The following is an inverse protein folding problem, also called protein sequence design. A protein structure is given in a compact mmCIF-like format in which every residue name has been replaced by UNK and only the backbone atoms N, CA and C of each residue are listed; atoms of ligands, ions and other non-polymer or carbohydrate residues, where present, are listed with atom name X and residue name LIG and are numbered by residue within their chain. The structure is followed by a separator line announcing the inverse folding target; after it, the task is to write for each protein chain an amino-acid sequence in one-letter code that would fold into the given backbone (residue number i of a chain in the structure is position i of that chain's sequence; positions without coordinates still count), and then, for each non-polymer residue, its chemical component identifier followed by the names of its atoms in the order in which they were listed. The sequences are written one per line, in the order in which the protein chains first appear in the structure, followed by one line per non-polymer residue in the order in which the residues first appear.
data_IF_339275730120
#
_entry.id   IF_339275730120
#
_cell.length_a   1.000
_cell.length_b   1.000
_cell.length_c   1.000
_cell.angle_alpha   90.00
_cell.angle_beta   90.00
_cell.angle_gamma   90.00
#
_symmetry.space_group_name_H-M   'P 1'
#
loop_
_entity.id
_entity.type
_entity.pdbx_description
1 polymer ?
#
# COMPACT_ATOMS: atom_id res chain seq x y z
N UNK A 1 7.03 8.78 -2.73
CA UNK A 1 7.98 7.69 -2.91
C UNK A 1 7.51 6.24 -3.81
N UNK A 2 9.27 6.27 -4.32
CA UNK A 2 9.30 5.02 -4.89
C UNK A 2 10.38 4.14 -4.22
N UNK A 3 10.51 2.66 -4.91
CA UNK A 3 11.27 1.67 -4.10
C UNK A 3 12.46 0.98 -5.22
N UNK A 4 13.35 2.08 -5.63
CA UNK A 4 14.45 1.83 -6.55
C UNK A 4 15.71 1.80 -6.11
N UNK A 5 16.16 1.69 -5.09
CA UNK A 5 17.57 2.15 -4.17
C UNK A 5 18.18 1.11 -4.54
N UNK A 6 17.47 -0.11 -3.84
CA UNK A 6 18.47 -1.47 -4.12
C UNK A 6 18.18 -2.25 -5.68
N UNK A 7 17.61 -1.52 -6.89
CA UNK A 7 16.94 -2.45 -7.72
C UNK A 7 17.86 -3.43 -8.16
N UNK A 8 19.14 -2.54 -8.53
CA UNK A 8 19.92 -3.82 -9.56
C UNK A 8 20.66 -4.77 -8.51
N UNK A 9 20.38 -4.89 -7.43
CA UNK A 9 20.91 -6.07 -6.61
C UNK A 9 19.30 -7.32 -6.14
N UNK A 10 18.37 -6.72 -6.55
CA UNK A 10 17.22 -7.80 -6.18
C UNK A 10 17.05 -8.79 -7.62
N UNK A 11 16.39 -9.71 -7.06
CA UNK A 11 16.09 -11.01 -8.44
C UNK A 11 15.19 -10.13 -9.32
N UNK A 12 14.52 -11.16 -10.05
CA UNK A 12 13.34 -10.18 -11.13
C UNK A 12 12.19 -10.17 -10.12
N UNK A 13 11.93 -10.90 -9.68
CA UNK A 13 10.23 -11.17 -8.58
C UNK A 13 10.44 -10.07 -7.67
N UNK A 14 11.34 -9.33 -7.03
CA UNK A 14 11.61 -8.72 -6.37
C UNK A 14 11.97 -7.57 -7.20
N UNK A 15 12.43 -6.90 -8.22
CA UNK A 15 12.20 -6.07 -9.23
C UNK A 15 10.54 -5.64 -9.57
N UNK A 16 10.01 -6.95 -9.88
CA UNK A 16 8.57 -6.65 -10.43
C UNK A 16 7.97 -5.82 -9.13
N UNK A 17 8.20 -6.42 -7.98
CA UNK A 17 7.41 -6.32 -6.87
C UNK A 17 7.98 -4.45 -6.18
N UNK A 18 9.10 -4.29 -6.85
CA UNK A 18 9.81 -2.76 -6.57
C UNK A 18 9.11 -2.06 -7.10
N UNK A 19 8.69 -2.12 -8.67
CA UNK A 19 8.09 -1.50 -9.85
C UNK A 19 6.23 -1.58 -9.24
N UNK A 20 6.00 -2.73 -8.88
CA UNK A 20 4.21 -2.55 -8.21
C UNK A 20 4.11 -1.58 -6.98
N UNK A 21 5.26 -1.77 -5.90
CA UNK A 21 5.33 -1.13 -4.58
C UNK A 21 5.62 0.71 -5.41
N UNK A 22 6.27 0.99 -6.00
CA UNK A 22 6.47 2.84 -6.37
C UNK A 22 5.43 2.69 -7.06
N UNK A 23 4.51 2.15 -7.86
CA UNK A 23 3.40 2.47 -8.43
C UNK A 23 2.06 2.68 -7.23
N UNK A 24 1.97 1.79 -6.45
CA UNK A 24 0.86 1.88 -5.81
C UNK A 24 1.38 3.21 -4.53
N UNK A 25 2.95 3.35 -4.51
CA UNK A 25 3.08 4.41 -3.09
C UNK A 25 2.90 5.97 -4.03
N UNK A 26 3.50 6.26 -5.67
CA UNK A 26 3.39 6.81 -6.40
C UNK A 26 1.95 7.47 -6.62
N UNK A 27 1.11 6.46 -6.96
CA UNK A 27 -0.31 6.77 -7.30
C UNK A 27 -1.26 7.21 -5.83
N UNK A 28 -0.95 6.45 -4.97
CA UNK A 28 -2.01 6.98 -3.44
C UNK A 28 -1.18 8.19 -3.02
N UNK A 29 0.25 8.29 -3.02
CA UNK A 29 0.80 9.46 -2.19
C UNK A 29 0.64 10.95 -3.12
N UNK A 30 0.63 10.82 -3.94
CA UNK A 30 0.71 11.49 -5.12
C UNK A 30 -0.69 12.11 -5.37
N UNK A 31 -1.44 11.09 -6.49
CA UNK A 31 -2.43 11.25 -7.01
C UNK A 31 -3.72 11.53 -5.50
N UNK A 32 -3.56 10.85 -5.01
CA UNK A 32 -4.78 10.80 -3.73
C UNK A 32 -4.43 11.99 -2.62
N UNK A 33 -3.53 12.77 -2.53
CA UNK A 33 -3.16 13.69 -1.79
C UNK A 33 -3.45 14.71 -2.22
N UNK A 34 -3.29 14.45 -3.75
CA UNK A 34 -3.80 16.56 -4.26
C UNK A 34 -4.90 16.00 -4.73
N UNK A 35 -5.68 15.22 -4.97
CA UNK A 35 -7.40 15.25 -5.43
C UNK A 35 -8.03 14.63 -4.54
N UNK A 36 -8.09 14.11 -3.59
CA UNK A 36 -8.74 13.62 -2.18
C UNK A 36 -8.45 14.16 -0.85
N UNK A 37 -7.32 15.24 -0.63
CA UNK A 37 -6.75 15.99 0.53
C UNK A 37 -7.86 16.36 1.65
N UNK A 38 -8.96 16.83 1.18
CA UNK A 38 -10.06 17.14 2.29
C UNK A 38 -10.65 15.83 3.09
N UNK A 39 -11.31 15.09 2.54
CA UNK A 39 -12.06 13.85 2.52
C UNK A 39 -11.83 12.57 3.53
N UNK A 40 -11.03 12.24 2.21
CA UNK A 40 -10.72 10.85 2.57
C UNK A 40 -9.39 10.69 2.65
N UNK A 41 -8.18 10.96 2.68
CA UNK A 41 -6.70 10.82 2.87
C UNK A 41 -6.76 10.55 4.23
N UNK A 42 -6.42 9.82 4.44
CA UNK A 42 -5.83 9.29 5.92
C UNK A 42 -3.93 8.31 6.24
N UNK A 43 -3.70 8.71 5.22
CA UNK A 43 -2.53 7.86 5.33
C UNK A 43 -1.13 8.44 5.16
N UNK A 44 -0.86 8.26 6.46
CA UNK A 44 0.65 9.20 7.16
C UNK A 44 1.32 7.53 6.72
N UNK A 45 2.47 8.15 5.86
CA UNK A 45 3.92 6.91 5.80
C UNK A 45 4.39 7.40 7.12
N UNK A 46 5.79 6.20 7.10
CA UNK A 46 6.64 6.46 8.64
C UNK A 46 7.90 6.53 8.06
N UNK A 47 8.08 7.36 6.95
CA UNK A 47 8.76 7.47 6.20
C UNK A 47 8.90 9.01 5.29
N UNK A 48 9.88 9.71 5.66
CA UNK A 48 9.54 11.33 4.73
C UNK A 48 8.29 12.01 5.84
N UNK A 49 8.19 11.75 6.80
CA UNK A 49 7.16 11.81 8.25
C UNK A 49 8.07 13.98 8.41
N UNK A 50 7.12 14.98 7.91
CA UNK A 50 7.03 15.99 9.12
C UNK A 50 6.10 16.33 10.04
N UNK A 51 5.91 16.42 11.18
CA UNK A 51 4.99 16.82 12.08
C UNK A 51 5.54 17.75 13.17
N UNK A 52 4.52 18.78 13.29
CA UNK A 52 4.71 19.75 14.89
C UNK A 52 4.56 18.64 15.89
N UNK A 53 5.70 19.45 16.54
CA UNK A 53 5.68 18.51 18.46
C UNK A 53 4.86 18.85 19.03
N UNK A 54 4.00 19.92 19.02
CA UNK A 54 3.00 20.61 19.91
C UNK A 54 1.56 19.87 19.42
N UNK A 55 1.52 19.34 18.02
CA UNK A 55 0.27 18.25 17.43
C UNK A 55 0.59 17.11 17.86
N UNK A 56 2.15 16.50 17.70
CA UNK A 56 2.26 15.11 18.18
C UNK A 56 2.00 15.03 19.26
N UNK A 57 2.22 15.57 20.49
CA UNK A 57 2.06 15.78 22.10
C UNK A 57 0.52 15.87 22.33
N UNK A 58 0.09 16.93 21.71
CA UNK A 58 -1.57 17.03 21.62
C UNK A 58 -2.41 15.45 21.34
N UNK A 59 -1.77 14.69 20.19
CA UNK A 59 -2.48 13.50 20.06
C UNK A 59 -1.90 12.28 20.76
N UNK A 60 -1.24 12.22 21.48
CA UNK A 60 -0.37 11.46 22.47
C UNK A 60 0.19 10.69 22.18
N UNK A 61 1.50 11.11 21.16
CA UNK A 61 2.44 10.57 20.58
C UNK A 61 2.24 9.26 19.86
N UNK A 62 3.33 8.59 18.93
CA UNK A 62 3.15 7.26 18.54
C UNK A 62 2.50 6.09 18.99
N UNK A 63 1.20 5.85 18.83
CA UNK A 63 0.90 4.57 19.39
C UNK A 63 1.33 3.49 18.92
N UNK A 64 1.75 2.79 20.61
CA UNK A 64 2.54 1.25 20.12
C UNK A 64 1.88 -0.16 20.20
N UNK A 65 0.61 0.37 20.48
CA UNK A 65 -0.08 -0.88 20.65
C UNK A 65 -0.27 -1.51 19.19
N UNK A 66 -0.42 -0.73 18.11
CA UNK A 66 -0.40 -1.00 16.75
C UNK A 66 0.74 -1.25 16.13
N UNK A 67 0.59 -2.29 15.13
CA UNK A 67 2.22 -2.35 14.13
C UNK A 67 2.51 -1.32 13.50
N UNK A 68 1.49 -0.84 12.82
CA UNK A 68 1.41 0.77 11.58
C UNK A 68 1.26 1.79 12.66
N UNK A 69 1.91 2.45 13.45
CA UNK A 69 1.78 3.88 14.46
C UNK A 69 1.54 5.04 13.22
N UNK A 70 2.26 5.19 12.07
CA UNK A 70 2.15 5.96 11.15
C UNK A 70 0.47 5.51 10.79
N UNK A 71 -0.07 4.63 10.10
CA UNK A 71 -1.45 4.38 9.94
C UNK A 71 -2.42 5.08 10.94
N UNK A 72 -2.09 4.89 12.16
CA UNK A 72 -2.90 4.97 13.26
C UNK A 72 -3.09 6.68 13.69
N UNK A 73 -1.56 6.94 13.83
CA UNK A 73 -1.40 8.53 13.85
C UNK A 73 -2.19 9.23 12.31
N UNK A 74 -2.13 8.97 11.00
CA UNK A 74 -3.17 9.41 9.83
C UNK A 74 -4.38 9.83 10.30
N UNK A 75 -4.78 8.44 10.90
CA UNK A 75 -6.19 8.14 11.51
C UNK A 75 -6.74 9.55 12.62
N UNK A 76 -5.61 9.71 13.78
CA UNK A 76 -6.33 10.46 14.60
C UNK A 76 -5.80 11.93 14.29
N UNK A 77 -5.31 12.43 13.36
CA UNK A 77 -5.36 13.87 12.08
C UNK A 77 -6.85 13.83 11.46
N UNK A 78 -6.99 12.75 11.33
CA UNK A 78 -8.16 12.54 10.43
C UNK A 78 -9.61 12.86 11.58
N UNK A 79 -9.52 12.00 13.12
CA UNK A 79 -10.56 12.72 14.04
C UNK A 79 -10.55 14.07 14.40
N UNK A 80 -9.17 14.39 14.45
CA UNK A 80 -9.23 16.08 14.51
C UNK A 80 -9.68 17.41 13.47
N UNK A 81 -9.15 17.02 12.52
CA UNK A 81 -9.64 17.82 10.97
C UNK A 81 -8.42 18.20 10.87
N UNK A 82 -7.07 17.91 11.16
CA UNK A 82 -6.15 18.17 11.17
C UNK A 82 -5.58 17.70 9.76
N UNK A 83 -5.15 18.63 8.91
CA UNK A 83 -4.83 18.45 7.35
C UNK A 83 -3.16 17.86 7.48
N UNK A 84 -3.43 16.61 6.09
CA UNK A 84 -2.17 16.26 6.21
C UNK A 84 -2.02 16.58 4.96
N UNK A 85 -0.40 17.62 4.71
CA UNK A 85 0.04 17.98 3.47
C UNK A 85 0.99 17.52 2.71
N UNK A 86 1.01 16.89 1.40
CA UNK A 86 2.05 16.08 0.73
C UNK A 86 2.64 17.14 0.45
N UNK A 87 4.42 16.51 0.93
CA UNK A 87 5.47 17.04 0.56
C UNK A 87 5.63 16.44 -1.08
N UNK A 88 5.96 17.54 -1.84
CA UNK A 88 6.27 17.35 -3.31
C UNK A 88 7.84 16.83 -3.44
N UNK A 89 8.33 16.23 -3.10
CA UNK A 89 9.65 15.86 -2.68
C UNK A 89 9.86 13.98 -2.48
N UNK A 90 10.68 13.21 -4.04
CA UNK A 90 10.93 11.71 -3.83
C UNK A 90 11.67 11.26 -3.33
N UNK A 91 11.30 10.18 -2.51
CA UNK A 91 12.31 9.54 -1.74
C UNK A 91 12.19 8.08 -2.46
N UNK A 92 14.05 7.82 -2.96
CA UNK A 92 14.04 6.36 -2.71
C UNK A 92 14.20 5.71 -2.30
N UNK A 93 13.22 4.36 -1.89
CA UNK A 93 13.45 3.65 -0.57
C UNK A 93 14.17 2.38 -1.05
N UNK A 94 14.03 1.47 0.13
CA UNK A 94 14.64 -0.14 -0.31
C UNK A 94 14.15 -1.01 -0.67
N UNK A 95 13.11 -1.70 -1.46
CA UNK A 95 13.02 -3.04 -1.42
C UNK A 95 13.31 -4.32 -0.09
N UNK A 96 12.84 -5.14 -0.13
CA UNK A 96 12.96 -6.23 0.97
C UNK A 96 13.80 -6.98 0.26
N UNK A 97 14.96 -7.35 0.40
CA UNK A 97 16.02 -8.45 0.00
C UNK A 97 15.71 -9.91 -0.63
N UNK A 98 14.42 -10.43 0.32
CA UNK A 98 14.09 -11.51 0.64
C UNK A 98 12.22 -11.30 0.38
N UNK A 99 11.80 -12.67 -0.20
CA UNK A 99 10.50 -12.80 -0.26
C UNK A 99 10.12 -13.10 0.77
N UNK A 100 10.32 -14.11 1.58
CA UNK A 100 10.27 -14.16 3.05
C UNK A 100 10.21 -12.81 3.68
N UNK A 101 11.04 -11.64 3.79
CA UNK A 101 11.00 -10.57 4.51
C UNK A 101 9.94 -9.54 3.65
N UNK A 102 9.22 -9.68 2.59
CA UNK A 102 8.18 -8.98 1.95
C UNK A 102 7.05 -9.80 2.09
N UNK A 103 6.94 -10.75 2.49
CA UNK A 103 5.89 -11.17 2.84
C UNK A 103 5.20 -10.79 4.19
N UNK A 104 6.54 -11.22 5.26
CA UNK A 104 6.44 -10.52 6.50
C UNK A 104 6.00 -8.75 6.80
N UNK A 105 6.64 -8.27 5.36
CA UNK A 105 6.20 -6.61 5.71
C UNK A 105 4.38 -6.31 5.45
N UNK A 106 4.16 -6.90 4.36
CA UNK A 106 2.98 -6.83 3.43
C UNK A 106 1.95 -7.83 4.75
N UNK A 107 2.28 -8.51 5.57
CA UNK A 107 1.50 -9.05 6.71
C UNK A 107 1.23 -7.98 7.77
N UNK A 108 2.27 -7.37 7.99
CA UNK A 108 1.60 -6.36 9.11
C UNK A 108 1.45 -5.07 8.57
N UNK A 109 1.51 -5.03 7.38
CA UNK A 109 0.94 -3.64 6.59
C UNK A 109 -0.96 -4.06 6.60
N UNK A 110 -1.04 -5.36 6.43
CA UNK A 110 -2.66 -5.81 5.80
C UNK A 110 -3.06 -5.70 7.08
N UNK A 111 -2.14 -6.43 8.50
CA UNK A 111 -3.14 -6.74 9.77
C UNK A 111 -3.42 -5.15 10.42
N UNK A 112 -3.05 -3.96 10.26
CA UNK A 112 -2.95 -2.70 10.82
C UNK A 112 -4.40 -2.04 9.63
N UNK A 113 -4.28 -2.25 8.59
CA UNK A 113 -5.40 -1.64 7.68
C UNK A 113 -6.63 -2.37 7.71
N UNK A 114 -6.71 -3.54 8.24
CA UNK A 114 -7.41 -4.91 8.56
C UNK A 114 -8.41 -4.02 10.31
N UNK A 115 -7.72 -4.39 11.19
CA UNK A 115 -7.99 -3.46 12.44
C UNK A 115 -8.92 -2.20 12.46
N UNK A 116 -9.33 -1.83 11.57
CA UNK A 116 -9.70 -0.41 11.35
C UNK A 116 -10.67 -0.37 12.56
N UNK A 117 -11.81 -1.09 13.00
CA UNK A 117 -12.72 -0.77 14.01
C UNK A 117 -12.26 -1.23 15.68
N UNK A 118 -10.72 -1.71 15.93
CA UNK A 118 -10.25 -1.58 16.72
C UNK A 118 -10.06 -0.20 17.20
N UNK A 119 -8.55 0.50 16.03
CA UNK A 119 -8.45 1.46 15.83
C UNK A 119 -9.53 2.45 16.37
N UNK A 120 -10.72 2.59 15.91
CA UNK A 120 -11.47 3.57 15.81
C UNK A 120 -12.17 3.57 17.53
N UNK A 121 -12.09 2.40 17.75
CA UNK A 121 -13.22 2.19 19.24
C UNK A 121 -12.00 2.85 20.25
N UNK A 122 -10.34 2.20 20.49
CA UNK A 122 -9.16 2.47 20.89
C UNK A 122 -9.15 4.45 20.71
N UNK A 123 -9.08 5.26 20.05
CA UNK A 123 -8.92 6.26 19.33
C UNK A 123 -10.48 6.81 20.18
N UNK A 124 -11.86 6.81 20.24
CA UNK A 124 -12.43 7.47 20.48
C UNK A 124 -12.51 7.12 22.37
N UNK A 125 -12.13 5.87 22.77
CA UNK A 125 -12.16 5.88 24.08
C UNK A 125 -10.71 6.93 25.02
N UNK A 126 -9.86 6.40 24.18
CA UNK A 126 -8.43 6.89 24.84
C UNK A 126 -8.07 8.67 24.70
N UNK A 127 -8.59 9.02 23.65
CA UNK A 127 -8.50 10.80 23.58
C UNK A 127 -9.32 11.61 23.06
N UNK A 128 -9.24 12.45 23.28
CA UNK A 128 -10.14 13.74 22.62
C UNK A 128 -10.17 13.69 21.17
N UNK A 129 -11.67 13.34 20.49
CA UNK A 129 -11.69 13.64 19.53
C UNK A 129 -12.44 14.84 18.88
N UNK A 130 -12.20 15.79 17.54
CA UNK A 130 -13.14 16.92 17.39
C UNK A 130 -14.52 16.45 16.20
N UNK A 131 -14.16 15.51 15.60
CA UNK A 131 -14.96 14.88 14.33
C UNK A 131 -15.28 13.66 14.38
N UNK A 132 -15.89 12.55 15.23
CA UNK A 132 -16.06 11.34 14.79
C UNK A 132 -16.69 10.82 13.64
N UNK A 133 -16.91 11.65 12.84
CA UNK A 133 -17.51 11.14 11.36
C UNK A 133 -16.52 10.97 10.44
N UNK A 134 -15.49 12.13 10.36
CA UNK A 134 -14.13 12.17 9.51
C UNK A 134 -13.42 11.03 10.43
N UNK A 135 -13.18 10.78 10.99
CA UNK A 135 -12.30 9.41 12.19
C UNK A 135 -12.85 8.12 11.49
N UNK A 136 -14.59 7.86 11.03
CA UNK A 136 -15.05 6.67 10.93
C UNK A 136 -14.76 6.75 9.45
N UNK A 137 -15.52 7.52 8.29
CA UNK A 137 -14.88 7.97 6.90
C UNK A 137 -13.25 7.29 6.76
N UNK A 138 -12.41 8.00 7.86
CA UNK A 138 -11.40 7.84 7.33
C UNK A 138 -10.69 5.75 7.47
N UNK A 139 -11.45 5.49 8.83
CA UNK A 139 -11.29 4.30 9.24
C UNK A 139 -12.05 3.30 8.24
N UNK A 140 -13.13 3.70 7.56
CA UNK A 140 -13.81 3.03 6.50
C UNK A 140 -13.27 2.90 5.08
N UNK A 141 -12.13 3.92 4.84
CA UNK A 141 -11.24 4.28 3.67
C UNK A 141 -9.97 2.99 3.67
N UNK A 142 -9.78 3.00 5.51
CA UNK A 142 -8.41 1.63 5.54
C UNK A 142 -9.01 0.63 4.98
N UNK A 143 -9.93 0.13 5.74
CA UNK A 143 -10.86 -0.95 5.37
C UNK A 143 -11.12 -1.20 3.64
N UNK A 144 -11.08 -0.10 3.66
CA UNK A 144 -11.73 -0.52 1.86
C UNK A 144 -10.23 -0.78 1.33
N UNK A 145 -9.34 -0.23 1.43
CA UNK A 145 -8.06 -0.73 1.10
C UNK A 145 -7.73 -1.68 1.36
N UNK A 146 -7.62 -2.45 2.26
CA UNK A 146 -7.66 -3.85 2.91
C UNK A 146 -8.85 -4.61 2.35
N UNK A 147 -9.75 -4.32 1.97
CA UNK A 147 -10.65 -5.33 0.67
C UNK A 147 -10.07 -5.24 -0.47
N UNK A 148 -9.56 -3.97 -1.29
CA UNK A 148 -9.36 -3.98 -2.60
C UNK A 148 -7.73 -4.69 -2.70
N UNK A 149 -7.20 -4.34 -1.52
CA UNK A 149 -5.58 -5.44 -1.60
C UNK A 149 -5.76 -6.83 -1.53
N UNK A 150 -6.54 -7.50 -0.96
CA UNK A 150 -6.92 -9.27 -0.85
C UNK A 150 -7.86 -9.38 -2.00
N UNK A 151 -8.82 -8.66 -2.45
CA UNK A 151 -10.28 -8.98 -3.02
C UNK A 151 -9.53 -9.17 -4.33
N UNK A 152 -9.05 -7.92 -4.92
CA UNK A 152 -8.47 -8.29 -6.33
C UNK A 152 -8.12 -9.20 -6.96
N UNK A 153 -7.08 -10.13 -6.63
CA UNK A 153 -6.35 -11.36 -7.28
C UNK A 153 -7.41 -12.11 -6.88
N UNK A 154 -8.32 -12.62 -5.67
CA UNK A 154 -9.25 -13.33 -5.90
C UNK A 154 -10.31 -13.10 -6.59
N UNK A 155 -10.76 -12.17 -6.84
CA UNK A 155 -11.98 -11.78 -8.12
C UNK A 155 -11.00 -12.09 -9.25
N UNK A 156 -9.77 -11.72 -9.93
CA UNK A 156 -9.39 -12.14 -11.20
C UNK A 156 -9.19 -13.69 -11.36
N UNK A 157 -8.71 -14.56 -10.24
CA UNK A 157 -8.98 -16.26 -10.32
C UNK A 157 -10.04 -16.82 -9.92
N UNK A 158 -11.10 -15.92 -9.26
CA UNK A 158 -12.18 -16.56 -9.39
C UNK A 158 -13.06 -16.26 -11.11
N UNK A 159 -12.60 -15.21 -11.42
CA UNK A 159 -13.37 -14.91 -12.97
C UNK A 159 -12.38 -15.51 -13.99
N UNK A 160 -11.33 -16.48 -13.86
CA UNK A 160 -10.30 -17.02 -14.97
C UNK A 160 -11.04 -18.56 -14.93
N UNK A 161 -11.53 -19.09 -13.40
CA UNK A 161 -11.91 -20.16 -13.03
C UNK A 161 -13.26 -20.49 -13.60
N UNK A 162 -14.05 -19.68 -12.96
CA UNK A 162 -15.13 -19.60 -13.55
C UNK A 162 -15.83 -19.94 -15.34
N UNK A 163 -14.65 -18.68 -15.60
CA UNK A 163 -14.40 -19.00 -17.44
C UNK A 163 -14.08 -20.38 -17.79
N UNK A 164 -13.12 -20.99 -17.34
CA UNK A 164 -12.52 -22.10 -17.58
C UNK A 164 -13.79 -23.22 -17.19
N UNK A 165 -14.44 -23.18 -16.15
CA UNK A 165 -15.10 -24.27 -15.64
C UNK A 165 -16.52 -23.81 -17.33
N UNK A 166 -16.57 -22.93 -17.68
CA UNK A 166 -17.75 -22.67 -18.82
C UNK A 166 -17.07 -23.11 -20.31
N UNK A 167 -15.74 -23.11 -19.82
CA UNK A 167 -15.50 -24.04 -21.14
C UNK A 167 -15.27 -22.77 -22.40
N UNK A 168 -15.40 -21.26 -21.67
CA UNK A 168 -15.17 -19.72 -22.39
C UNK A 168 -13.84 -19.80 -22.61
N UNK A 169 -13.08 -20.04 -23.30
CA UNK A 169 -11.49 -19.32 -23.57
C UNK A 169 -11.06 -17.93 -23.71
N UNK A 170 -12.09 -17.80 -24.79
CA UNK A 170 -12.16 -16.24 -24.95
C UNK A 170 -12.33 -15.57 -24.10
N UNK A 171 -13.07 -15.74 -22.52
CA UNK A 171 -13.09 -14.51 -22.10
C UNK A 171 -11.75 -14.74 -21.05
N UNK A 172 -11.72 -15.86 -20.96
CA UNK A 172 -10.32 -16.53 -20.40
C UNK A 172 -9.16 -15.79 -20.72
N UNK A 173 -8.91 -15.59 -22.12
CA UNK A 173 -7.84 -14.83 -23.06
C UNK A 173 -8.05 -13.32 -22.76
N UNK A 174 -9.39 -12.81 -22.54
CA UNK A 174 -9.51 -11.14 -22.47
C UNK A 174 -9.16 -10.97 -21.18
N UNK A 175 -9.16 -11.83 -20.24
CA UNK A 175 -9.42 -11.28 -18.63
C UNK A 175 -7.65 -11.48 -18.52
N UNK A 176 -7.08 -12.41 -18.85
CA UNK A 176 -5.50 -12.05 -19.28
C UNK A 176 -4.86 -10.71 -19.79
N UNK A 177 -5.10 -11.36 -20.84
CA UNK A 177 -4.80 -9.53 -21.60
C UNK A 177 -5.16 -8.41 -21.55
N UNK A 178 -6.70 -8.17 -20.69
CA UNK A 178 -6.51 -7.33 -20.09
C UNK A 178 -5.63 -6.58 -18.45
N UNK A 179 -5.47 -7.56 -17.85
CA UNK A 179 -4.87 -7.53 -16.85
C UNK A 179 -3.17 -7.52 -17.19
N UNK A 180 -2.38 -8.08 -18.09
CA UNK A 180 -1.17 -7.62 -18.71
C UNK A 180 -1.58 -6.00 -18.73
N UNK A 181 -2.29 -6.06 -20.00
CA UNK A 181 -2.37 -4.63 -20.17
C UNK A 181 -2.43 -3.30 -19.74
N UNK A 182 -3.69 -3.69 -18.44
CA UNK A 182 -3.19 -2.82 -17.31
C UNK A 182 -2.12 -3.03 -16.36
N UNK A 183 -1.36 -3.89 -16.22
CA UNK A 183 0.51 -4.30 -15.78
C UNK A 183 0.85 -3.20 -16.48
N UNK A 184 1.26 -3.44 -17.85
CA UNK A 184 1.88 -2.75 -18.77
C UNK A 184 1.73 -1.30 -18.54
N UNK A 185 0.90 -0.83 -18.75
CA UNK A 185 0.26 0.78 -18.30
C UNK A 185 1.05 1.32 -17.40
N UNK A 186 0.83 0.68 -16.51
CA UNK A 186 1.33 1.35 -15.01
C UNK A 186 2.59 1.14 -14.49
N UNK A 187 3.10 0.05 -15.26
CA UNK A 187 4.72 -0.31 -15.47
C UNK A 187 5.48 0.91 -16.16
N UNK A 188 4.76 1.50 -17.56
CA UNK A 188 5.79 2.33 -17.88
C UNK A 188 5.46 3.83 -17.49
N UNK A 189 4.06 4.33 -17.23
CA UNK A 189 3.88 5.30 -16.73
C UNK A 189 4.55 5.32 -15.04
N UNK A 190 4.97 4.62 -14.29
CA UNK A 190 5.45 4.63 -13.03
C UNK A 190 7.20 4.71 -13.37
N UNK A 191 7.95 3.88 -14.21
CA UNK A 191 9.42 4.46 -14.69
C UNK A 191 9.50 5.83 -15.56
N UNK A 192 8.51 6.11 -16.45
CA UNK A 192 8.31 6.86 -17.04
C UNK A 192 8.29 7.98 -15.91
N UNK A 193 6.92 8.45 -15.02
CA UNK A 193 7.45 9.32 -13.78
C UNK A 193 8.33 9.31 -13.10
N UNK A 194 9.17 8.24 -12.73
CA UNK A 194 10.42 8.31 -11.99
C UNK A 194 11.20 8.74 -12.62
N UNK A 195 11.73 8.47 -14.17
CA UNK A 195 12.97 8.79 -14.89
C UNK A 195 12.76 10.57 -14.97
N UNK A 196 11.49 11.37 -15.41
CA UNK A 196 10.96 12.47 -15.21
C UNK A 196 11.73 13.32 -13.87
N UNK A 197 10.79 12.95 -12.94
CA UNK A 197 11.20 13.56 -11.58
C UNK A 197 12.34 13.48 -10.58
N UNK A 198 13.19 12.28 -11.04
CA UNK A 198 14.47 12.00 -10.47
C UNK A 198 15.42 11.79 -11.25
N UNK A 199 15.72 12.45 -12.26
CA UNK A 199 16.20 12.35 -13.39
C UNK A 199 16.93 10.87 -13.66
N UNK A 200 16.45 9.46 -13.64
CA UNK A 200 17.22 8.30 -14.14
C UNK A 200 16.28 8.06 -15.38
N UNK A 201 17.11 7.09 -15.69
CA UNK A 201 17.26 6.36 -17.03
C UNK A 201 16.92 4.97 -16.37
N UNK A 202 15.78 4.50 -15.81
CA UNK A 202 15.45 3.09 -15.72
C UNK A 202 14.40 2.71 -17.14
N UNK A 203 14.72 1.24 -17.79
CA UNK A 203 14.32 0.98 -19.22
C UNK A 203 13.37 0.06 -18.57
N UNK A 204 12.00 0.43 -19.18
CA UNK A 204 10.67 -0.71 -19.28
C UNK A 204 10.96 -1.75 -20.31
N UNK A 205 11.06 -3.25 -19.98
CA UNK A 205 11.22 -4.29 -20.44
C UNK A 205 10.42 -5.46 -20.49
N UNK A 206 9.48 -6.08 -21.18
CA UNK A 206 8.83 -7.00 -21.22
C UNK A 206 9.02 -8.02 -20.15
N UNK A 207 10.10 -8.53 -19.95
CA UNK A 207 10.55 -9.27 -18.41
C UNK A 207 10.06 -8.37 -17.25
N UNK A 208 9.89 -7.34 -16.93
CA UNK A 208 9.98 -6.45 -15.64
C UNK A 208 8.08 -6.61 -15.86
N UNK A 209 7.82 -5.85 -16.77
CA UNK A 209 5.98 -6.10 -17.12
C UNK A 209 5.63 -7.06 -16.20
N UNK A 210 5.88 -8.58 -17.15
CA UNK A 210 5.92 -9.78 -16.78
C UNK A 210 5.68 -10.19 -15.14
N UNK A 211 7.17 -9.60 -14.65
CA UNK A 211 6.96 -10.17 -13.34
C UNK A 211 6.68 -8.99 -12.24
N UNK A 212 6.17 -8.10 -12.70
CA UNK A 212 5.40 -7.03 -12.19
C UNK A 212 4.26 -7.51 -12.00
N UNK A 213 3.51 -8.17 -12.74
CA UNK A 213 1.93 -8.83 -13.20
C UNK A 213 2.09 -9.82 -11.56
N UNK A 214 3.36 -10.41 -11.79
CA UNK A 214 3.55 -12.25 -10.96
C UNK A 214 3.57 -11.56 -9.75
N UNK A 215 3.92 -10.54 -8.96
CA UNK A 215 4.49 -9.67 -8.35
C UNK A 215 3.14 -9.12 -7.45
N UNK A 216 2.13 -8.58 -8.33
CA UNK A 216 0.80 -7.74 -8.12
C UNK A 216 -0.23 -9.32 -7.44
N UNK A 217 0.13 -10.31 -7.64
CA UNK A 217 -0.31 -11.46 -6.90
C UNK A 217 0.33 -11.88 -5.65
N UNK A 218 1.71 -11.96 -5.67
CA UNK A 218 2.37 -12.38 -4.75
C UNK A 218 2.07 -11.07 -3.71
N UNK A 219 1.79 -10.30 -3.84
CA UNK A 219 1.80 -9.09 -2.80
C UNK A 219 0.86 -9.72 -2.15
N UNK A 220 -0.14 -10.26 -2.18
CA UNK A 220 -1.25 -11.16 -1.81
C UNK A 220 -1.40 -11.92 -0.41
N UNK A 221 0.20 -13.08 -0.81
CA UNK A 221 0.52 -13.69 0.23
C UNK A 221 0.40 -13.18 1.76
N UNK A 222 1.15 -11.85 2.11
CA UNK A 222 1.06 -11.30 2.89
C UNK A 222 -0.12 -11.20 3.93
N UNK A 223 -1.01 -10.45 3.29
CA UNK A 223 -2.38 -10.44 3.55
C UNK A 223 -3.01 -11.66 3.53
N UNK A 224 -3.29 -13.15 3.56
CA UNK A 224 -3.45 -14.02 3.62
C UNK A 224 -2.70 -14.83 4.36
N UNK A 225 -0.98 -14.05 4.95
CA UNK A 225 -0.49 -15.13 5.78
C UNK A 225 -0.96 -14.21 7.51
N UNK A 226 -1.26 -13.46 7.24
CA UNK A 226 -1.76 -12.24 8.53
C UNK A 226 -3.24 -12.81 8.53
N UNK A 227 -4.37 -12.82 7.57
CA UNK A 227 -5.38 -14.35 8.15
C UNK A 227 -5.31 -15.00 9.15
N UNK A 228 -4.22 -15.90 8.39
CA UNK A 228 -4.50 -17.00 8.98
C UNK A 228 -2.94 -17.89 10.07
N UNK A 229 -2.49 -16.60 10.29
CA UNK A 229 -1.82 -16.53 11.24
C UNK A 229 -2.14 -16.22 12.66
N UNK A 230 -2.51 -16.90 13.27
CA UNK A 230 -2.56 -15.78 14.85
C UNK A 230 -1.20 -15.15 15.60
N UNK A 231 -0.29 -15.62 14.99
CA UNK A 231 1.05 -15.31 15.30
C UNK A 231 1.07 -13.34 15.48
N UNK A 232 1.80 -12.91 16.62
CA UNK A 232 2.21 -11.75 16.71
C UNK A 232 3.61 -11.76 15.67
N UNK A 233 3.50 -11.85 14.46
CA UNK A 233 4.75 -11.48 13.98
C UNK A 233 5.33 -10.19 13.86
N UNK A 234 6.40 -10.43 15.45
CA UNK A 234 7.73 -9.41 15.23
C UNK A 234 8.08 -9.10 13.68
N UNK A 235 8.11 -7.84 13.16
CA UNK A 235 9.06 -7.69 12.21
C UNK A 235 9.75 -6.70 12.41
N UNK A 236 11.17 -6.50 12.48
CA UNK A 236 12.14 -5.78 12.95
C UNK A 236 12.25 -6.01 11.33
N UNK A 237 12.38 -4.59 10.90
CA UNK A 237 13.52 -4.03 9.53
C UNK A 237 14.25 -3.88 10.29
N UNK A 238 15.48 -5.16 9.46
CA UNK A 238 17.11 -5.26 9.01
C UNK A 238 17.14 -4.67 8.37
N UNK A 239 17.54 -3.08 9.49
CA UNK A 239 18.41 -1.91 8.52
C UNK A 239 19.86 -2.33 7.80
#
# INVERSE_FOLDING_TARGET
SYCLKNYKELNNILKGFSIYQSNFEMKTGLINSILNSKLLYTHVVGHGLIINMKTLNELGNFNTKFWCEDIYLGLQLKFNNIKITPLLTLENMETPSSLENLIKQNSVWFKTTSQFSKIYKDIIKNYKVTNKLNGLIGCFNEFRCALNWIGFPIILLLSIIGALILKNYLIVLLIIASYLLYICINTKMTIKLINILDEQDYKTSLKIIFFAAIATVISNIGPIYSIISNKKVKHKTER
#
